data_IF_645900100572
#
_entry.id   IF_645900100572
#
_cell.length_a   1.000
_cell.length_b   1.000
_cell.length_c   1.000
_cell.angle_alpha   90.00
_cell.angle_beta   90.00
_cell.angle_gamma   90.00
#
_symmetry.space_group_name_H-M   'P 1'
#
loop_
_entity.id
_entity.type
_entity.pdbx_description
1 polymer ?
#
# COMPACT_ATOMS: atom_id res chain seq x y z
N UNK A 1 10.01 5.42 -4.18
CA UNK A 1 9.49 3.73 -4.93
C UNK A 1 8.65 4.18 -5.63
N UNK A 2 8.25 3.10 -6.89
CA UNK A 2 7.16 3.62 -7.87
C UNK A 2 6.21 3.12 -7.12
N UNK A 3 6.20 1.62 -7.08
CA UNK A 3 5.04 0.24 -7.14
C UNK A 3 5.36 -0.05 -5.64
N UNK A 4 4.41 -1.05 -4.89
CA UNK A 4 5.09 -1.63 -3.74
C UNK A 4 4.48 -2.40 -2.92
N UNK A 5 4.42 -3.24 -1.95
CA UNK A 5 3.61 -3.50 -0.77
C UNK A 5 3.93 -3.37 0.23
N UNK A 6 3.58 -2.73 1.20
CA UNK A 6 3.66 -2.10 2.66
C UNK A 6 3.01 -3.23 2.79
N UNK A 7 3.69 -3.07 4.37
CA UNK A 7 3.15 -4.29 5.50
C UNK A 7 3.41 -4.48 7.29
N UNK A 8 3.42 -5.11 7.92
CA UNK A 8 4.23 -5.11 9.13
C UNK A 8 5.39 -6.21 8.78
N UNK A 9 4.97 -7.33 8.38
CA UNK A 9 5.76 -8.36 8.57
C UNK A 9 5.51 -8.60 6.68
N UNK A 10 6.27 -8.89 5.57
CA UNK A 10 6.24 -9.36 4.28
C UNK A 10 7.06 -10.53 4.50
N UNK A 11 6.47 -11.97 5.22
CA UNK A 11 7.12 -13.33 5.23
C UNK A 11 6.91 -13.64 3.54
N UNK A 12 7.88 -15.01 3.41
CA UNK A 12 8.41 -15.42 2.19
C UNK A 12 6.85 -15.66 1.13
N UNK A 13 5.54 -15.53 1.92
CA UNK A 13 4.74 -15.76 0.91
C UNK A 13 4.37 -15.11 -0.05
N UNK A 14 4.98 -13.77 -0.46
CA UNK A 14 4.63 -12.54 -0.89
C UNK A 14 5.35 -12.80 -2.18
N UNK A 15 6.07 -13.32 -2.09
CA UNK A 15 7.83 -12.57 -2.44
C UNK A 15 7.96 -13.07 -4.11
N UNK A 16 7.69 -14.46 -4.40
CA UNK A 16 8.45 -14.84 -6.00
C UNK A 16 6.93 -14.84 -6.68
N UNK A 17 6.29 -14.94 -6.68
CA UNK A 17 4.94 -14.97 -7.63
C UNK A 17 4.76 -13.84 -7.88
N UNK A 18 4.69 -12.89 -7.20
CA UNK A 18 4.19 -11.23 -7.31
C UNK A 18 5.70 -10.48 -8.07
N UNK A 19 7.01 -10.84 -7.76
CA UNK A 19 8.07 -10.44 -7.64
C UNK A 19 8.24 -10.51 -9.57
N UNK A 20 7.87 -12.39 -9.98
CA UNK A 20 7.89 -12.93 -11.41
C UNK A 20 6.95 -12.03 -12.34
N UNK A 21 5.67 -12.00 -11.72
CA UNK A 21 4.41 -11.07 -12.58
C UNK A 21 4.34 -10.08 -12.65
N UNK A 22 5.32 -8.79 -11.98
CA UNK A 22 6.00 -7.51 -11.90
C UNK A 22 7.20 -7.35 -12.39
N UNK A 23 7.83 -8.26 -13.21
CA UNK A 23 9.38 -8.02 -13.09
C UNK A 23 9.75 -7.01 -14.12
N UNK A 24 8.75 -6.79 -14.63
CA UNK A 24 8.92 -5.27 -15.64
C UNK A 24 9.07 -4.02 -15.01
N UNK A 25 8.20 -3.69 -13.61
CA UNK A 25 8.05 -2.60 -12.83
C UNK A 25 8.79 -3.14 -11.45
N UNK A 26 9.43 -1.87 -11.29
CA UNK A 26 9.80 -1.20 -10.06
C UNK A 26 8.82 -1.58 -8.92
N UNK A 27 8.97 -2.55 -8.54
CA UNK A 27 7.60 -3.07 -7.64
C UNK A 27 8.90 -3.70 -6.20
N UNK A 28 8.51 -2.98 -4.97
CA UNK A 28 9.66 -3.25 -3.75
C UNK A 28 8.60 -4.04 -3.07
N UNK A 29 8.96 -4.97 -1.61
CA UNK A 29 8.44 -5.25 -0.78
C UNK A 29 9.06 -4.01 0.24
N UNK A 30 8.25 -3.49 0.67
CA UNK A 30 8.60 -2.59 1.86
C UNK A 30 7.66 -2.68 3.42
N UNK A 31 8.70 -3.52 4.18
CA UNK A 31 8.15 -4.18 5.75
C UNK A 31 8.21 -2.48 6.42
N UNK A 32 7.27 -2.65 7.30
CA UNK A 32 6.89 -1.13 8.16
C UNK A 32 6.91 -1.78 9.84
N UNK A 33 7.87 -2.17 10.09
CA UNK A 33 7.58 -3.20 11.60
C UNK A 33 7.09 -2.44 12.79
N UNK A 34 6.88 -0.81 12.66
CA UNK A 34 5.96 -0.16 13.79
C UNK A 34 4.96 1.13 13.05
N UNK A 35 3.64 1.08 13.40
CA UNK A 35 3.07 2.15 13.21
C UNK A 35 3.12 3.09 12.70
N UNK A 36 3.94 3.79 13.44
CA UNK A 36 5.04 4.81 13.38
C UNK A 36 5.94 4.84 11.72
N UNK A 37 6.60 3.69 11.29
CA UNK A 37 7.09 3.77 10.38
C UNK A 37 5.96 3.68 9.21
N UNK A 38 5.20 3.07 9.20
CA UNK A 38 3.87 3.27 8.48
C UNK A 38 3.39 4.89 8.25
N UNK A 39 2.83 5.43 9.23
CA UNK A 39 2.49 7.02 8.97
C UNK A 39 3.63 7.34 8.67
N UNK A 40 4.85 7.68 8.81
CA UNK A 40 5.96 8.06 7.65
C UNK A 40 6.04 7.98 6.52
N UNK A 41 5.86 6.76 6.46
CA UNK A 41 5.65 5.94 4.39
C UNK A 41 4.96 6.94 3.81
N UNK A 42 3.15 6.94 4.91
CA UNK A 42 1.77 7.68 4.19
C UNK A 42 2.31 8.82 3.80
N UNK A 43 2.91 9.59 5.14
CA UNK A 43 2.82 10.65 5.12
C UNK A 43 4.05 11.63 3.92
N UNK A 44 5.22 10.98 3.69
CA UNK A 44 5.84 11.26 2.47
C UNK A 44 4.83 11.32 0.86
N UNK A 45 4.51 10.11 0.96
CA UNK A 45 3.89 9.80 -0.37
C UNK A 45 4.46 9.97 -1.79
N UNK A 46 5.56 8.95 -1.49
CA UNK A 46 6.68 8.47 -2.07
C UNK A 46 6.64 7.34 -3.24
N UNK A 47 5.71 7.27 -3.80
CA UNK A 47 4.95 5.93 -4.81
C UNK A 47 4.22 6.82 -5.68
N UNK A 48 3.88 5.79 -6.77
CA UNK A 48 2.89 6.05 -7.74
C UNK A 48 1.67 4.88 -7.36
N UNK A 49 1.84 4.32 -6.74
CA UNK A 49 0.84 3.15 -6.53
C UNK A 49 1.50 1.92 -5.45
N UNK A 50 0.58 1.32 -5.07
CA UNK A 50 1.24 0.34 -3.25
C UNK A 50 0.28 -0.47 -3.07
N UNK A 51 0.37 -1.89 -2.97
CA UNK A 51 -0.63 -2.91 -2.04
C UNK A 51 -0.34 -2.53 -0.58
N UNK A 52 -1.27 -2.66 0.02
CA UNK A 52 -1.49 -2.99 1.51
C UNK A 52 -1.57 -3.97 2.06
N UNK A 53 -1.33 -4.70 3.04
CA UNK A 53 -1.49 -6.14 3.87
C UNK A 53 -1.34 -5.81 5.32
N UNK A 54 -1.94 -6.41 5.92
CA UNK A 54 -2.40 -6.43 7.47
C UNK A 54 -0.46 -5.59 8.03
N UNK A 55 -0.85 -5.01 8.94
CA UNK A 55 -1.78 -4.91 9.83
C UNK A 55 -2.47 -3.41 9.43
N UNK A 56 -2.08 -2.66 8.32
CA UNK A 56 -2.41 -1.59 7.67
C UNK A 56 -3.40 -1.36 7.31
N UNK A 57 -4.38 -1.99 6.66
CA UNK A 57 -5.05 -1.79 5.83
C UNK A 57 -5.93 -0.66 5.99
N UNK A 58 -6.52 -0.51 7.45
CA UNK A 58 -7.27 0.15 8.15
C UNK A 58 -6.66 2.02 8.41
N UNK A 59 -5.27 1.07 8.88
CA UNK A 59 -4.50 3.01 9.28
C UNK A 59 -4.11 3.71 8.20
N UNK A 60 -4.02 3.35 6.80
CA UNK A 60 -3.38 4.06 6.13
C UNK A 60 -5.37 4.93 5.24
N UNK A 61 -6.29 4.10 5.88
CA UNK A 61 -7.78 5.08 5.28
C UNK A 61 -7.77 6.23 5.55
N UNK A 62 -6.89 7.21 6.29
CA UNK A 62 -7.23 8.34 6.60
C UNK A 62 -6.63 9.30 5.88
N UNK A 63 -5.49 8.81 5.15
CA UNK A 63 -4.35 9.31 4.36
C UNK A 63 -4.70 9.39 3.13
N UNK A 64 -6.52 8.84 2.21
CA UNK A 64 -6.53 9.05 1.05
C UNK A 64 -7.93 9.68 0.91
N UNK A 65 -7.45 10.65 -0.18
CA UNK A 65 -8.29 11.77 -0.46
C UNK A 65 -9.47 10.93 -1.07
N UNK A 66 -9.59 10.09 -1.31
CA UNK A 66 -10.95 9.44 -2.33
C UNK A 66 -11.19 7.28 -1.75
N UNK A 67 -11.75 6.94 -1.36
CA UNK A 67 -11.63 5.94 -0.75
C UNK A 67 -13.04 5.60 -1.95
N UNK A 68 -13.15 3.95 -2.73
CA UNK A 68 -14.00 3.52 -3.63
C UNK A 68 -14.89 3.06 -2.34
N UNK A 69 -16.22 2.78 -3.23
CA UNK A 69 -17.29 2.27 -2.06
C UNK A 69 -16.87 1.00 -1.78
N UNK A 70 -16.33 -0.40 -2.55
CA UNK A 70 -15.66 -1.43 -1.94
C UNK A 70 -15.37 -1.49 -0.54
N UNK A 71 -14.31 -0.49 -0.75
CA UNK A 71 -13.27 -0.24 0.44
C UNK A 71 -14.03 0.03 1.34
N UNK A 72 -15.01 1.21 1.46
CA UNK A 72 -15.65 1.73 2.42
C UNK A 72 -16.64 1.25 3.04
N UNK A 73 -17.50 0.21 2.35
CA UNK A 73 -17.90 -1.16 2.46
C UNK A 73 -17.30 -2.04 3.45
N UNK A 74 -16.37 -2.38 3.17
CA UNK A 74 -15.24 -3.51 3.84
C UNK A 74 -15.31 -2.41 5.03
N UNK A 75 -14.64 -1.17 5.27
CA UNK A 75 -13.58 -0.85 6.18
C UNK A 75 -12.18 -0.94 6.00
N UNK A 76 -11.83 -1.40 4.95
CA UNK A 76 -10.05 -1.48 4.67
C UNK A 76 -9.68 -1.04 3.31
N UNK A 77 -8.43 -0.91 2.79
CA UNK A 77 -8.11 -0.58 1.65
C UNK A 77 -7.11 -1.10 1.89
N UNK A 78 -6.73 -2.10 0.45
CA UNK A 78 -5.75 -2.83 -0.19
C UNK A 78 -5.30 -2.45 -1.41
N UNK A 79 -5.62 -1.54 -1.80
CA UNK A 79 -4.61 -0.55 -3.00
C UNK A 79 -4.79 1.02 -3.23
N UNK A 80 -3.49 1.82 -3.19
CA UNK A 80 -3.84 3.00 -3.15
C UNK A 80 -3.01 3.33 -4.05
N UNK A 81 -3.69 4.36 -5.02
CA UNK A 81 -3.20 5.05 -6.58
C UNK A 81 -3.17 6.83 -5.84
N UNK A 82 -2.05 6.96 -6.32
CA UNK A 82 -1.08 8.29 -5.92
C UNK A 82 -1.27 8.95 -7.33
N UNK A 83 -2.07 9.75 -7.60
CA UNK A 83 -2.54 10.72 -8.82
C UNK A 83 -1.86 12.32 -8.69
N UNK A 84 -0.88 12.33 -8.65
CA UNK A 84 -0.54 14.01 -8.60
C UNK A 84 -0.37 14.39 -7.34
N UNK A 85 0.19 13.11 -6.23
CA UNK A 85 -0.54 13.88 -4.73
C UNK A 85 -1.93 13.68 -4.27
N UNK A 86 -3.04 13.48 -4.88
CA UNK A 86 -4.28 12.50 -4.69
C UNK A 86 -3.96 11.41 -4.23
N UNK A 87 -4.13 10.72 -3.37
CA UNK A 87 -4.66 9.40 -3.33
C UNK A 87 -5.99 9.01 -3.39
N UNK A 88 -6.00 7.66 -3.79
CA UNK A 88 -6.95 6.81 -4.29
C UNK A 88 -6.88 5.55 -3.28
N UNK A 89 -7.56 5.19 -2.59
CA UNK A 89 -8.00 4.18 -1.54
C UNK A 89 -9.12 3.12 -2.39
N UNK A 90 -8.79 1.74 -2.71
CA UNK A 90 -9.53 0.72 -2.99
C UNK A 90 -9.65 -0.59 -2.77
N UNK A 91 -10.61 -1.26 -2.63
CA UNK A 91 -10.08 -2.30 -2.05
C UNK A 91 -10.86 -3.85 -3.41
#
# INVERSE_FOLDING_TARGET
>A
MEYGLIGGRLGHSYSKPIHEALAGYDYRLCPLPTPEEAHAFMRARDFKAINVTIPYKELVMPYCDVIDDAARAIGSVNTIVNKNGRLEGHN
#
